data_IF_308818000143
#
_entry.id   IF_308818000143
#
_cell.length_a   1.000
_cell.length_b   1.000
_cell.length_c   1.000
_cell.angle_alpha   90.00
_cell.angle_beta   90.00
_cell.angle_gamma   90.00
#
_symmetry.space_group_name_H-M   'P 1'
#
loop_
_entity.id
_entity.type
_entity.pdbx_description
1 polymer ?
#
# COMPACT_ATOMS: atom_id res chain seq x y z
N UNK A 1 17.25 23.78 -11.70
CA UNK A 1 17.31 25.16 -12.00
C UNK A 1 17.73 25.66 -10.47
N UNK A 2 16.87 25.21 -9.63
CA UNK A 2 17.01 24.97 -7.85
C UNK A 2 18.48 24.43 -7.26
N UNK A 3 19.10 23.14 -8.38
CA UNK A 3 19.95 22.51 -7.61
C UNK A 3 21.13 22.09 -8.79
N UNK A 4 21.34 22.84 -9.32
CA UNK A 4 22.34 23.25 -10.42
C UNK A 4 23.37 22.11 -10.08
N UNK A 5 23.89 22.01 -8.61
CA UNK A 5 25.18 20.92 -8.28
C UNK A 5 24.67 19.72 -8.20
N UNK A 6 23.51 19.72 -7.60
CA UNK A 6 23.21 18.35 -6.54
C UNK A 6 22.65 17.14 -7.70
N UNK A 7 23.15 15.93 -7.66
CA UNK A 7 22.55 14.85 -8.69
C UNK A 7 21.12 14.59 -8.23
N UNK A 8 20.12 14.42 -9.14
CA UNK A 8 19.05 14.09 -9.07
C UNK A 8 18.64 12.65 -9.15
N UNK A 9 17.46 12.28 -7.98
CA UNK A 9 17.69 10.76 -8.43
C UNK A 9 15.82 10.74 -7.99
N UNK A 10 14.89 9.98 -8.85
CA UNK A 10 14.08 9.50 -8.58
C UNK A 10 13.95 8.41 -7.86
N UNK A 11 12.68 8.08 -7.51
CA UNK A 11 12.54 6.40 -6.56
C UNK A 11 12.62 5.30 -7.38
N UNK A 12 11.51 5.60 -8.69
CA UNK A 12 11.08 5.41 -9.97
C UNK A 12 10.56 6.03 -11.05
N UNK A 13 10.16 5.61 -11.60
CA UNK A 13 9.19 6.19 -12.64
C UNK A 13 8.27 7.66 -11.42
N UNK A 14 8.16 8.79 -12.30
CA UNK A 14 7.28 9.64 -11.82
C UNK A 14 6.10 9.46 -12.09
N UNK A 15 5.66 8.90 -13.26
CA UNK A 15 4.07 8.19 -13.08
C UNK A 15 4.36 7.35 -14.42
N UNK A 16 3.39 6.96 -14.52
CA UNK A 16 3.49 5.63 -15.74
C UNK A 16 3.15 6.09 -17.61
N UNK A 17 4.08 6.77 -17.65
CA UNK A 17 4.23 8.07 -18.74
C UNK A 17 5.57 8.01 -18.91
N UNK A 18 5.80 7.44 -20.14
CA UNK A 18 7.27 6.82 -21.28
C UNK A 18 7.43 8.61 -21.60
N UNK A 19 7.21 8.95 -22.29
CA UNK A 19 6.92 10.61 -22.80
C UNK A 19 7.63 11.46 -21.50
N UNK A 20 6.89 11.40 -20.75
CA UNK A 20 7.18 12.03 -19.59
C UNK A 20 8.66 11.94 -18.60
N UNK A 21 8.67 10.44 -18.33
CA UNK A 21 9.73 9.87 -18.01
C UNK A 21 11.11 10.13 -18.78
N UNK A 22 11.04 9.47 -20.15
CA UNK A 22 12.23 10.33 -21.31
C UNK A 22 12.98 11.80 -20.85
N UNK A 23 11.47 12.79 -20.76
CA UNK A 23 12.00 13.94 -20.62
C UNK A 23 12.81 14.18 -19.29
N UNK A 24 12.34 13.46 -18.40
CA UNK A 24 13.08 13.66 -17.12
C UNK A 24 15.02 13.33 -17.44
N UNK A 25 14.89 11.98 -17.64
CA UNK A 25 16.61 11.48 -18.26
C UNK A 25 17.11 12.13 -18.75
N UNK A 26 16.25 12.89 -20.01
CA UNK A 26 17.19 13.84 -20.69
C UNK A 26 17.70 15.10 -19.95
N UNK A 27 17.16 15.23 -19.17
CA UNK A 27 17.36 16.27 -17.98
C UNK A 27 18.28 15.77 -17.09
N UNK A 28 19.31 14.83 -17.23
CA UNK A 28 19.42 14.03 -16.14
C UNK A 28 19.49 13.64 -14.92
N UNK A 29 18.01 13.78 -14.89
CA UNK A 29 17.49 13.14 -13.84
C UNK A 29 17.73 11.48 -13.62
N UNK A 30 18.29 11.00 -12.65
CA UNK A 30 18.53 9.58 -12.71
C UNK A 30 17.51 8.52 -11.91
N UNK A 31 17.23 7.44 -11.88
CA UNK A 31 16.16 6.26 -11.44
C UNK A 31 17.61 5.40 -10.88
N UNK A 32 16.38 5.35 -9.11
CA UNK A 32 17.13 4.80 -8.59
C UNK A 32 16.83 3.01 -9.01
N UNK A 33 18.12 2.07 -9.12
CA UNK A 33 18.05 0.83 -10.03
C UNK A 33 17.49 -0.18 -8.74
N UNK A 34 16.13 -1.10 -9.52
CA UNK A 34 16.08 -2.24 -8.15
C UNK A 34 16.48 -3.33 -9.02
N UNK A 35 16.75 -4.22 -7.92
CA UNK A 35 17.29 -5.77 -8.01
C UNK A 35 16.08 -6.26 -7.48
N UNK A 36 15.35 -7.68 -7.86
CA UNK A 36 14.49 -8.06 -7.41
C UNK A 36 13.29 -7.42 -6.29
N UNK A 37 12.99 -6.56 -6.99
CA UNK A 37 11.76 -5.71 -6.14
C UNK A 37 12.72 -4.74 -5.27
N UNK A 38 13.91 -4.63 -4.95
CA UNK A 38 14.72 -3.93 -3.75
C UNK A 38 15.36 -2.56 -4.37
N UNK A 39 15.49 -1.79 -4.16
CA UNK A 39 15.78 -0.77 -4.71
C UNK A 39 17.04 -0.44 -4.37
N UNK A 40 18.23 0.13 -5.02
CA UNK A 40 19.31 0.11 -4.72
C UNK A 40 19.95 1.88 -4.10
N UNK A 41 19.96 2.40 -3.07
CA UNK A 41 20.11 3.27 -2.43
C UNK A 41 21.54 3.85 -2.63
N UNK A 42 22.42 2.58 -2.79
CA UNK A 42 23.93 3.11 -2.71
C UNK A 42 24.60 4.11 -3.38
N UNK A 43 24.21 4.33 -3.81
CA UNK A 43 24.57 5.55 -5.15
C UNK A 43 23.79 7.02 -4.80
N UNK A 44 22.98 6.86 -3.77
CA UNK A 44 22.39 8.30 -3.50
C UNK A 44 22.89 8.93 -2.23
N UNK A 45 23.74 9.68 -2.44
CA UNK A 45 24.93 10.60 -1.42
C UNK A 45 23.94 11.62 -0.33
N UNK A 46 24.77 11.78 0.23
CA UNK A 46 24.47 13.27 1.44
C UNK A 46 24.03 14.15 0.54
N UNK A 47 23.02 15.18 0.57
CA UNK A 47 22.80 16.37 0.16
C UNK A 47 21.92 15.92 -1.64
N UNK A 48 21.78 14.71 -2.00
CA UNK A 48 21.50 14.76 -2.77
C UNK A 48 20.16 15.01 -3.21
N UNK A 49 19.25 15.58 -4.23
CA UNK A 49 18.03 15.72 -4.58
C UNK A 49 17.14 14.56 -4.69
N UNK A 50 16.21 13.78 -3.92
CA UNK A 50 15.03 12.81 -4.62
C UNK A 50 13.68 12.86 -4.06
N UNK A 51 13.24 12.69 -5.91
CA UNK A 51 11.90 13.21 -5.96
C UNK A 51 11.40 11.40 -5.56
N UNK A 52 10.07 11.74 -4.53
CA UNK A 52 9.16 10.73 -4.42
C UNK A 52 7.76 11.04 -5.66
N UNK A 53 7.96 9.60 -6.30
CA UNK A 53 6.92 9.90 -7.22
C UNK A 53 5.60 9.79 -7.02
N UNK A 54 4.52 9.83 -7.74
CA UNK A 54 3.42 10.45 -7.63
C UNK A 54 2.32 9.20 -6.99
N UNK A 55 3.01 7.60 -7.11
CA UNK A 55 2.56 6.62 -6.14
C UNK A 55 2.98 6.79 -4.59
N UNK A 56 4.27 7.60 -4.50
CA UNK A 56 4.52 7.54 -3.27
C UNK A 56 6.11 6.66 -2.70
N UNK A 57 6.43 6.51 -1.86
CA UNK A 57 7.33 6.16 -1.56
C UNK A 57 6.86 5.06 -0.06
N UNK A 58 7.56 3.58 0.28
CA UNK A 58 7.38 3.21 1.90
C UNK A 58 8.37 4.27 2.68
N UNK A 59 7.54 3.99 3.96
CA UNK A 59 7.99 4.42 5.07
C UNK A 59 9.98 4.24 5.58
N UNK A 60 10.23 2.78 5.08
CA UNK A 60 11.73 2.62 5.12
C UNK A 60 12.52 3.66 4.04
N UNK A 61 11.48 3.69 2.61
CA UNK A 61 12.95 4.29 1.76
C UNK A 61 12.72 5.81 2.40
N UNK A 62 11.41 6.54 2.82
CA UNK A 62 11.90 8.43 3.10
C UNK A 62 12.78 7.73 4.71
N UNK A 63 12.40 6.96 5.20
CA UNK A 63 13.21 7.09 6.87
C UNK A 63 15.14 6.93 6.40
N UNK A 64 15.20 5.75 5.10
CA UNK A 64 16.58 5.70 4.69
C UNK A 64 16.99 7.51 4.53
N UNK A 65 16.22 7.90 3.30
CA UNK A 65 16.29 8.85 2.49
C UNK A 65 16.69 10.12 3.52
N UNK A 66 15.48 10.21 4.88
CA UNK A 66 16.19 11.26 5.96
C UNK A 66 17.60 10.74 6.56
N UNK A 67 17.91 9.74 6.92
CA UNK A 67 19.02 9.33 7.49
C UNK A 67 20.39 9.87 6.27
N UNK A 68 19.76 9.86 5.27
CA UNK A 68 21.10 10.11 4.47
C UNK A 68 20.98 11.75 4.12
N UNK A 69 20.50 12.44 4.74
CA UNK A 69 20.15 14.06 4.65
C UNK A 69 19.78 14.54 2.91
N UNK A 70 18.96 13.62 2.43
CA UNK A 70 19.01 14.10 1.03
C UNK A 70 18.10 15.09 0.95
N UNK A 71 17.62 16.09 0.35
CA UNK A 71 16.76 17.11 0.12
C UNK A 71 15.47 15.85 -1.00
N UNK A 72 14.51 15.74 -0.13
CA UNK A 72 13.44 15.53 -0.42
C UNK A 72 12.34 16.10 -1.04
N UNK A 73 12.13 16.04 -2.41
CA UNK A 73 10.82 16.33 -3.40
C UNK A 73 9.91 15.67 -3.22
N UNK A 74 8.70 15.80 -2.15
CA UNK A 74 7.60 14.47 -2.40
C UNK A 74 6.53 15.14 -3.61
N UNK A 75 6.51 14.11 -4.63
CA UNK A 75 5.50 14.62 -5.60
C UNK A 75 4.23 13.23 -5.29
N UNK A 76 4.41 13.07 -4.56
CA UNK A 76 2.85 12.17 -4.05
C UNK A 76 1.16 12.54 -4.26
N UNK A 77 0.52 12.04 -5.28
CA UNK A 77 -0.38 12.20 -5.33
C UNK A 77 -1.22 12.09 -4.07
N UNK A 78 -1.96 13.47 -4.08
CA UNK A 78 -2.53 13.42 -2.54
C UNK A 78 -4.27 12.71 -2.44
N UNK A 79 -4.36 11.86 -3.40
CA UNK A 79 -5.49 10.64 -3.26
C UNK A 79 -4.41 9.65 -2.88
N UNK A 80 -3.58 9.40 -2.82
CA UNK A 80 -2.26 8.09 -2.35
C UNK A 80 -2.09 8.44 -1.41
N UNK A 81 -1.87 9.35 -0.99
CA UNK A 81 -1.54 9.89 0.80
C UNK A 81 -2.88 9.73 1.65
N UNK A 82 -4.24 10.29 0.95
CA UNK A 82 -5.61 9.97 1.78
C UNK A 82 -5.65 8.38 2.05
N UNK A 83 -5.33 7.79 1.42
CA UNK A 83 -5.29 5.97 1.58
C UNK A 83 -3.92 5.98 2.94
N UNK A 84 -2.86 6.37 2.57
CA UNK A 84 -2.23 6.21 3.57
C UNK A 84 -2.50 6.78 4.87
N UNK A 85 -3.35 7.82 5.16
CA UNK A 85 -4.08 8.30 6.01
C UNK A 85 -5.13 7.21 6.74
N UNK A 86 -5.51 6.34 5.96
CA UNK A 86 -6.41 5.59 6.09
C UNK A 86 -6.27 4.39 6.74
N UNK A 87 -5.04 3.67 5.75
CA UNK A 87 -4.22 2.71 6.80
C UNK A 87 -3.60 2.98 8.03
N UNK A 88 -3.25 3.99 7.84
CA UNK A 88 -2.69 4.49 9.80
C UNK A 88 -3.98 4.26 10.42
N UNK A 89 -5.01 5.14 10.15
CA UNK A 89 -6.25 4.98 11.00
C UNK A 89 -6.55 3.52 11.61
N UNK A 90 -6.53 2.66 10.50
CA UNK A 90 -6.86 1.37 10.47
C UNK A 90 -5.55 0.63 12.06
N UNK A 91 -4.26 1.00 11.25
CA UNK A 91 -3.09 0.60 12.31
C UNK A 91 -3.16 1.35 13.91
N UNK A 92 -3.68 2.38 13.99
CA UNK A 92 -4.15 3.18 15.20
C UNK A 92 -5.06 2.66 16.06
N UNK A 93 -6.11 2.13 14.86
CA UNK A 93 -7.30 1.37 16.16
C UNK A 93 -7.39 -0.49 16.17
N UNK A 94 -6.06 -0.97 15.46
CA UNK A 94 -5.66 -2.28 15.56
C UNK A 94 -6.38 -3.12 14.78
N UNK A 95 -6.86 -2.03 13.38
CA UNK A 95 -7.29 -2.93 12.62
C UNK A 95 -6.22 -3.38 11.31
N UNK A 96 -7.03 -4.63 10.72
CA UNK A 96 -6.24 -5.07 9.90
C UNK A 96 -6.88 -4.38 8.65
N UNK A 97 -5.77 -4.20 7.56
CA UNK A 97 -6.45 -2.83 6.57
C UNK A 97 -6.00 -4.12 5.19
N UNK A 98 -7.37 -4.81 5.01
CA UNK A 98 -7.74 -5.36 3.74
C UNK A 98 -7.55 -4.13 2.35
N UNK A 99 -6.44 -4.20 1.67
CA UNK A 99 -6.11 -3.35 0.47
C UNK A 99 -6.51 -4.26 -0.71
N UNK A 100 -7.48 -3.38 -1.84
CA UNK A 100 -8.00 -4.28 -3.15
C UNK A 100 -6.89 -2.96 -4.09
N UNK A 101 -5.75 -4.12 -4.13
CA UNK A 101 -5.32 -3.83 -5.37
C UNK A 101 -4.16 -4.78 -5.80
N UNK A 102 -2.81 -4.31 -6.58
CA UNK A 102 -1.72 -5.27 -7.10
C UNK A 102 -0.96 -4.99 -5.80
N UNK A 103 -0.49 -6.14 -5.59
CA UNK A 103 0.53 -6.49 -3.85
C UNK A 103 1.56 -6.32 -4.50
N UNK A 104 2.01 -6.04 -6.08
CA UNK A 104 4.03 -5.85 -6.02
C UNK A 104 3.81 -4.64 -7.13
N UNK A 105 2.74 -3.77 -6.96
CA UNK A 105 2.61 -2.26 -7.31
C UNK A 105 2.89 -1.76 -6.52
N UNK A 106 3.84 -0.43 -6.87
CA UNK A 106 4.81 0.55 -6.01
C UNK A 106 3.48 1.20 -4.89
N UNK A 107 2.67 1.80 -5.44
CA UNK A 107 1.63 2.45 -4.78
C UNK A 107 0.80 1.76 -3.89
N UNK A 108 0.87 0.30 -3.90
CA UNK A 108 0.29 -0.57 -2.79
C UNK A 108 1.42 -1.15 -1.87
N UNK A 109 3.00 -1.20 -2.05
CA UNK A 109 3.80 -1.14 -1.44
C UNK A 109 3.82 -0.60 -1.04
N UNK A 110 3.73 0.83 -1.12
CA UNK A 110 3.66 2.27 -0.40
C UNK A 110 2.88 2.32 0.80
N UNK A 111 1.86 2.22 0.37
CA UNK A 111 0.38 1.98 1.06
C UNK A 111 0.58 1.12 2.40
N UNK A 112 1.07 -0.54 1.65
CA UNK A 112 0.89 -1.62 2.78
C UNK A 112 2.23 -1.37 4.17
N UNK A 113 3.02 0.13 3.80
CA UNK A 113 4.23 0.26 4.47
C UNK A 113 4.13 1.06 5.98
N UNK A 114 2.30 1.72 5.66
CA UNK A 114 1.84 2.51 6.51
C UNK A 114 0.59 1.75 7.53
N UNK A 115 0.41 0.73 7.04
CA UNK A 115 -0.61 -0.49 7.85
C UNK A 115 0.14 -0.82 8.81
N UNK A 116 -0.56 -1.47 9.94
CA UNK A 116 -0.37 -2.27 11.10
C UNK A 116 0.16 -3.24 10.21
N UNK A 117 -1.29 -4.90 10.38
CA UNK A 117 -1.47 -5.66 9.22
C UNK A 117 -2.61 -5.11 8.29
N UNK A 118 -1.96 -6.33 7.59
CA UNK A 118 -2.53 -5.63 5.93
C UNK A 118 -2.37 -7.27 5.14
N UNK A 119 -3.50 -7.12 4.53
CA UNK A 119 -4.28 -8.05 3.36
C UNK A 119 -4.36 -7.57 1.73
N UNK A 120 -3.52 -7.78 1.15
CA UNK A 120 -3.97 -7.13 -0.38
C UNK A 120 -4.94 -8.23 -0.94
N UNK A 121 -5.76 -8.27 -1.88
CA UNK A 121 -7.07 -8.51 -2.56
C UNK A 121 -7.49 -7.77 -3.85
N UNK A 122 -6.66 -8.86 -4.81
CA UNK A 122 -6.67 -8.17 -6.13
C UNK A 122 -8.23 -7.69 -6.56
N UNK A 123 -8.80 -8.67 -6.55
CA UNK A 123 -10.20 -9.20 -6.91
C UNK A 123 -11.41 -9.10 -5.87
N UNK A 124 -12.65 -8.82 -6.38
CA UNK A 124 -13.59 -9.00 -5.52
C UNK A 124 -14.02 -10.92 -5.61
N UNK A 125 -13.52 -11.67 -6.40
CA UNK A 125 -13.12 -12.97 -5.96
C UNK A 125 -12.21 -13.14 -4.59
N UNK A 126 -10.84 -12.70 -4.86
CA UNK A 126 -10.29 -12.89 -3.83
C UNK A 126 -10.77 -12.07 -2.39
N UNK A 127 -11.70 -11.39 -2.71
CA UNK A 127 -11.79 -10.84 -1.40
C UNK A 127 -13.37 -11.68 -0.58
N UNK A 128 -14.10 -12.25 -1.67
CA UNK A 128 -15.14 -13.46 -1.13
C UNK A 128 -14.78 -14.41 -0.63
N UNK A 129 -13.34 -15.21 -1.05
CA UNK A 129 -12.52 -16.22 -0.78
C UNK A 129 -12.14 -15.45 1.16
N UNK A 130 -11.69 -14.46 1.17
CA UNK A 130 -11.39 -14.16 2.33
C UNK A 130 -12.83 -13.96 3.18
N UNK A 131 -13.47 -13.37 2.97
CA UNK A 131 -15.48 -13.07 3.64
C UNK A 131 -15.59 -14.71 3.82
N UNK A 132 -15.09 -15.96 2.82
CA UNK A 132 -15.52 -16.87 3.01
C UNK A 132 -14.50 -17.44 4.58
N UNK A 133 -13.63 -17.00 4.68
CA UNK A 133 -12.69 -17.89 5.62
C UNK A 133 -13.28 -17.39 6.73
N UNK A 134 -13.46 -15.69 6.80
CA UNK A 134 -14.09 -15.17 8.37
C UNK A 134 -15.32 -15.63 8.54
N UNK A 135 -16.15 -16.43 8.00
CA UNK A 135 -17.40 -17.29 8.12
C UNK A 135 -17.12 -18.75 8.41
N UNK A 136 -15.70 -18.95 8.53
CA UNK A 136 -15.36 -20.69 8.85
C UNK A 136 -15.62 -21.37 7.86
N UNK A 137 -15.52 -20.89 7.11
CA UNK A 137 -15.87 -22.03 5.55
C UNK A 137 -14.69 -22.54 4.90
N UNK A 138 -13.42 -21.94 5.18
CA UNK A 138 -12.11 -22.21 4.38
C UNK A 138 -11.37 -22.66 5.67
N UNK A 139 -10.34 -22.92 5.14
CA UNK A 139 -8.88 -23.87 6.01
C UNK A 139 -8.16 -22.54 6.06
N UNK A 140 -7.43 -22.64 7.00
CA UNK A 140 -5.96 -21.88 6.97
C UNK A 140 -5.10 -22.41 6.44
N UNK A 141 -4.83 -23.47 6.60
CA UNK A 141 -3.56 -23.70 5.76
C UNK A 141 -3.71 -23.63 3.42
N UNK A 142 -4.98 -23.55 3.49
CA UNK A 142 -5.14 -23.02 2.07
C UNK A 142 -5.04 -21.55 2.05
N UNK A 143 -5.68 -20.85 2.69
CA UNK A 143 -5.73 -19.11 3.10
C UNK A 143 -3.71 -18.76 2.98
N UNK A 144 -3.64 -19.53 4.12
CA UNK A 144 -1.89 -19.22 3.93
C UNK A 144 -1.24 -19.73 2.70
N UNK A 145 -1.25 -20.74 2.06
CA UNK A 145 -1.27 -21.25 0.39
C UNK A 145 -1.28 -19.89 -0.45
N UNK A 146 -2.49 -19.76 -0.78
CA UNK A 146 -2.96 -18.42 -1.49
C UNK A 146 -2.69 -17.21 -0.80
N UNK A 147 -2.60 -16.67 0.74
CA UNK A 147 -2.21 -15.43 0.50
C UNK A 147 -0.74 -14.48 0.95
N UNK A 148 0.02 -15.87 1.61
CA UNK A 148 1.12 -16.14 1.98
C UNK A 148 2.26 -14.99 1.72
N UNK A 149 2.18 -14.28 0.48
CA UNK A 149 2.97 -13.35 -0.08
C UNK A 149 2.11 -11.78 0.02
N UNK A 150 0.85 -11.77 0.35
CA UNK A 150 0.06 -10.59 -0.35
C UNK A 150 -0.41 -10.19 1.43
N UNK A 151 0.42 -11.04 2.08
CA UNK A 151 -0.12 -10.70 3.91
C UNK A 151 1.04 -9.88 4.04
N UNK A 152 1.06 -9.35 5.35
CA UNK A 152 2.20 -8.88 6.60
C UNK A 152 2.86 -10.17 6.97
N UNK A 153 3.91 -9.91 7.22
CA UNK A 153 4.57 -10.87 8.20
C UNK A 153 3.90 -11.04 9.50
N UNK A 154 4.20 -12.24 9.76
CA UNK A 154 3.31 -12.89 11.08
C UNK A 154 1.76 -13.03 10.91
N UNK A 155 1.49 -12.69 9.20
CA UNK A 155 -0.13 -12.47 9.72
C UNK A 155 -0.64 -13.74 9.72
N UNK A 156 -1.41 -13.88 10.76
CA UNK A 156 -2.65 -14.83 11.61
C UNK A 156 -3.71 -14.60 10.95
N UNK A 157 -4.45 -15.03 10.36
CA UNK A 157 -5.76 -14.98 9.88
C UNK A 157 -7.06 -15.02 10.67
N UNK A 158 -6.55 -16.27 11.80
CA UNK A 158 -7.86 -16.34 12.91
C UNK A 158 -8.14 -15.30 13.71
N UNK A 159 -6.87 -14.45 13.92
CA UNK A 159 -6.54 -13.33 14.75
C UNK A 159 -6.87 -11.93 14.01
N UNK A 160 -6.34 -12.12 12.91
CA UNK A 160 -5.54 -10.80 12.48
C UNK A 160 -6.77 -10.35 11.47
N UNK A 161 -8.46 -11.09 10.95
CA UNK A 161 -9.46 -11.03 10.39
C UNK A 161 -10.41 -10.62 11.63
N UNK A 162 -10.38 -10.76 12.75
CA UNK A 162 -11.38 -10.25 14.10
C UNK A 162 -11.65 -8.67 13.49
N UNK A 163 -11.14 -7.94 12.83
CA UNK A 163 -11.22 -6.66 13.08
C UNK A 163 -10.58 -5.76 11.87
N UNK A 164 -11.23 -5.48 10.89
CA UNK A 164 -10.67 -5.03 9.68
C UNK A 164 -11.29 -3.87 8.84
N UNK A 165 -10.82 -3.46 7.95
CA UNK A 165 -11.17 -1.75 7.69
C UNK A 165 -10.41 -1.83 6.18
N UNK A 166 -11.43 -1.64 4.72
CA UNK A 166 -11.09 -1.66 3.34
C UNK A 166 -10.19 -0.18 2.88
N UNK A 167 -9.49 -0.33 2.23
CA UNK A 167 -8.43 0.34 1.60
C UNK A 167 -8.30 0.05 0.06
N UNK A 168 -7.93 0.96 -0.75
CA UNK A 168 -7.62 0.48 -1.96
C UNK A 168 -6.31 1.12 -2.56
N UNK A 169 -5.72 0.57 -3.25
CA UNK A 169 -4.97 1.24 -4.57
C UNK A 169 -5.53 2.29 -5.80
N UNK A 170 -5.30 3.34 -5.82
CA UNK A 170 -6.15 4.79 -6.50
C UNK A 170 -6.67 4.36 -7.64
N UNK A 171 -5.97 3.68 -8.75
CA UNK A 171 -6.16 3.23 -9.71
C UNK A 171 -6.84 1.76 -10.13
N UNK A 172 -7.84 1.20 -8.99
CA UNK A 172 -8.48 -0.02 -9.05
C UNK A 172 -10.19 0.87 -9.03
N UNK A 173 -10.50 -0.33 -9.86
CA UNK A 173 -11.88 0.41 -9.78
C UNK A 173 -12.86 0.87 -8.68
N UNK A 174 -13.49 1.89 -8.62
CA UNK A 174 -14.19 2.35 -7.56
C UNK A 174 -15.02 2.04 -6.84
N UNK A 175 -15.95 1.05 -8.57
CA UNK A 175 -17.30 0.22 -8.05
C UNK A 175 -16.82 -0.77 -7.66
N UNK A 176 -15.75 -1.71 -7.62
CA UNK A 176 -15.31 -3.02 -7.35
C UNK A 176 -14.62 -2.80 -5.79
N UNK A 177 -13.99 -1.73 -5.37
CA UNK A 177 -14.27 -1.29 -4.21
C UNK A 177 -14.86 -1.12 -3.29
N UNK A 178 -16.38 -0.10 -4.06
CA UNK A 178 -16.87 -0.55 -3.11
C UNK A 178 -17.76 -1.71 -2.79
N UNK A 179 -17.94 -2.65 -3.72
CA UNK A 179 -18.45 -3.85 -3.50
C UNK A 179 -17.78 -4.85 -2.35
N UNK A 180 -16.37 -5.13 -2.98
CA UNK A 180 -15.53 -5.03 -1.81
C UNK A 180 -15.73 -4.62 -0.33
N UNK A 181 -16.03 -3.29 0.26
CA UNK A 181 -16.22 -2.92 1.48
C UNK A 181 -17.65 -3.17 1.51
N UNK A 182 -18.71 -3.57 0.68
CA UNK A 182 -20.08 -3.60 1.35
C UNK A 182 -20.11 -5.45 1.47
N UNK A 183 -18.80 -6.07 0.60
CA UNK A 183 -18.91 -7.39 1.17
C UNK A 183 -18.21 -7.48 2.57
N UNK A 184 -17.48 -6.73 2.69
CA UNK A 184 -16.86 -7.34 4.27
C UNK A 184 -17.54 -6.72 5.72
N UNK A 185 -18.07 -5.51 5.48
CA UNK A 185 -19.41 -5.15 6.04
C UNK A 185 -20.39 -6.27 6.45
N UNK A 186 -20.82 -6.22 5.68
CA UNK A 186 -21.94 -7.68 5.71
C UNK A 186 -21.32 -9.32 6.12
N UNK A 187 -19.91 -9.12 5.91
CA UNK A 187 -19.74 -10.91 6.55
C UNK A 187 -19.28 -10.62 8.02
N UNK A 188 -18.96 -9.16 8.57
CA UNK A 188 -18.56 -8.79 10.04
C UNK A 188 -19.83 -9.01 10.57
N UNK A 189 -21.06 -8.09 9.81
CA UNK A 189 -22.51 -8.31 10.74
C UNK A 189 -23.06 -9.21 10.95
N UNK A 190 -23.03 -10.34 9.92
CA UNK A 190 -22.80 -11.42 9.52
C UNK A 190 -22.60 -12.06 10.88
N UNK A 191 -20.71 -12.14 11.42
CA UNK A 191 -20.65 -12.88 12.11
C UNK A 191 -20.58 -12.01 13.74
N UNK A 192 -20.28 -10.94 13.72
CA UNK A 192 -20.25 -10.21 15.38
C UNK A 192 -21.85 -9.66 15.33
N UNK A 193 -22.69 -9.25 14.25
CA UNK A 193 -24.24 -8.67 14.88
C UNK A 193 -23.94 -7.31 14.85
N UNK A 194 -25.34 -6.67 14.91
CA UNK A 194 -25.11 -4.88 14.58
C UNK A 194 -25.13 -4.53 15.49
N UNK A 195 -24.73 -4.47 17.22
CA UNK A 195 -24.35 -4.28 17.89
C UNK A 195 -22.77 -3.77 17.93
N UNK A 196 -22.06 -4.97 17.60
CA UNK A 196 -20.68 -5.61 17.83
C UNK A 196 -19.89 -4.62 16.65
N UNK A 197 -20.43 -4.90 15.48
CA UNK A 197 -19.92 -4.43 14.16
C UNK A 197 -18.88 -3.30 14.19
N UNK A 198 -18.80 -2.30 14.65
CA UNK A 198 -18.14 -0.96 14.88
C UNK A 198 -16.74 -1.42 15.51
N UNK A 199 -16.42 -2.64 16.69
CA UNK A 199 -15.68 -2.97 17.06
C UNK A 199 -14.87 -3.88 15.93
N UNK A 200 -15.67 -4.21 14.77
CA UNK A 200 -14.82 -5.47 14.01
C UNK A 200 -14.78 -4.49 12.60
N UNK A 201 -15.75 -4.00 12.09
CA UNK A 201 -15.28 -3.13 10.88
C UNK A 201 -15.17 -1.71 10.79
N UNK A 202 -14.39 -1.39 10.44
CA UNK A 202 -13.99 0.42 9.90
C UNK A 202 -14.81 0.71 8.47
N UNK A 203 -16.00 1.42 8.25
CA UNK A 203 -15.90 1.66 6.98
C UNK A 203 -15.84 2.59 6.23
N UNK A 204 -15.47 2.01 4.76
CA UNK A 204 -14.93 2.74 3.72
C UNK A 204 -15.30 4.41 3.75
N UNK A 205 -14.46 5.03 4.27
CA UNK A 205 -14.97 6.83 3.68
C UNK A 205 -14.34 7.49 2.25
#
# INVERSE_FOLDING_TARGET
RHYPKETIWMTNEIIHNPSVNNHLSRMNVKIISAKNGIKDFSSVSHGDVVILPAFGATVQEMQLLHEKECHIIDTTCPWVSKVWHTVEKHKKHTFTSIIHGKYKHEETLATRSFAGNYLVVFDLAEAEYVANYILGNEKKEEFMRKFAKACSNGFDPDIHLERVGVANQTTMLKSETEEIGKLFENTMLKKYGPVDINDHFLAFN
#
